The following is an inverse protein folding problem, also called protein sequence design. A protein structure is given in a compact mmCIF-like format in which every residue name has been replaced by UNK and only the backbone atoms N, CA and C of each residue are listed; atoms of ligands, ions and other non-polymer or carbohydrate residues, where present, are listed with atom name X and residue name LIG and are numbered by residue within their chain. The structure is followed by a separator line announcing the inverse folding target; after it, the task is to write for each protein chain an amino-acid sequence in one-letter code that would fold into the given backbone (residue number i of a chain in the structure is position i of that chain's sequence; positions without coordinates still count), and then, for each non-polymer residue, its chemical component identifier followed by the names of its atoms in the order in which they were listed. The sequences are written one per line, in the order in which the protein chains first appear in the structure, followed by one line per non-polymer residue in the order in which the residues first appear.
data_IF_960097541878
#
_entry.id   IF_960097541878
#
_cell.length_a   1.000
_cell.length_b   1.000
_cell.length_c   1.000
_cell.angle_alpha   90.00
_cell.angle_beta   90.00
_cell.angle_gamma   90.00
#
_symmetry.space_group_name_H-M   'P 1'
#
loop_
_entity.id
_entity.type
_entity.pdbx_description
1 polymer ?
#
# COMPACT_ATOMS: atom_id res chain seq x y z
N UNK A 1 29.74 -55.65 3.72
CA UNK A 1 29.21 -54.31 4.23
C UNK A 1 30.22 -52.88 3.84
N UNK A 2 29.20 -52.44 2.81
CA UNK A 2 29.73 -51.05 2.05
C UNK A 2 28.98 -49.92 2.89
N UNK A 3 29.72 -49.45 3.66
CA UNK A 3 29.35 -48.23 4.56
C UNK A 3 28.71 -47.06 2.86
N UNK A 4 27.48 -46.61 2.82
CA UNK A 4 26.78 -45.60 2.13
C UNK A 4 27.31 -44.28 2.98
N UNK A 5 28.27 -43.43 2.65
CA UNK A 5 28.03 -41.84 3.60
C UNK A 5 27.13 -41.29 2.30
N UNK A 6 26.43 -41.08 2.97
CA UNK A 6 25.53 -39.79 1.85
C UNK A 6 26.25 -38.37 2.80
N UNK A 7 26.78 -37.87 1.56
CA UNK A 7 27.59 -36.60 1.51
C UNK A 7 25.89 -35.71 1.22
N UNK A 8 25.25 -35.40 2.69
CA UNK A 8 24.44 -34.08 2.85
C UNK A 8 25.28 -32.96 2.87
N UNK A 9 25.25 -32.52 1.38
CA UNK A 9 26.12 -31.32 0.96
C UNK A 9 25.06 -30.60 1.99
N UNK A 10 25.52 -29.90 2.71
CA UNK A 10 24.46 -28.26 3.43
C UNK A 10 24.62 -27.34 2.66
N UNK A 11 23.30 -27.15 1.83
CA UNK A 11 22.67 -26.29 1.51
C UNK A 11 23.21 -25.22 2.09
N UNK A 12 24.53 -24.33 1.69
CA UNK A 12 23.99 -22.91 2.69
C UNK A 12 22.79 -22.10 2.25
N UNK A 13 22.28 -21.22 2.67
CA UNK A 13 21.27 -20.54 2.72
C UNK A 13 22.16 -19.65 1.53
N UNK A 14 21.78 -19.29 0.26
CA UNK A 14 21.62 -18.34 -0.96
C UNK A 14 21.49 -16.58 0.02
N UNK A 15 22.20 -16.02 0.63
CA UNK A 15 22.57 -14.99 0.99
C UNK A 15 21.53 -14.07 0.23
N UNK A 16 20.56 -13.86 0.10
CA UNK A 16 19.77 -12.65 -0.62
C UNK A 16 20.32 -11.63 -0.57
N UNK A 17 21.18 -10.99 -1.86
CA UNK A 17 22.03 -9.82 -2.30
C UNK A 17 20.88 -9.02 -1.45
N UNK A 18 21.48 -7.92 -0.68
CA UNK A 18 20.81 -6.84 0.18
C UNK A 18 20.37 -5.68 -1.61
N UNK A 19 19.18 -5.27 -1.37
CA UNK A 19 18.79 -4.23 -2.55
C UNK A 19 19.84 -2.85 -2.28
N UNK A 20 20.74 -2.55 -3.39
CA UNK A 20 20.92 -1.64 -3.41
C UNK A 20 20.55 -0.28 -3.53
N UNK A 21 20.23 0.54 -2.31
CA UNK A 21 19.23 1.41 -2.38
C UNK A 21 20.48 3.12 -3.27
N UNK A 22 19.64 3.36 -3.94
CA UNK A 22 20.49 4.30 -4.81
C UNK A 22 19.69 6.16 -4.14
N UNK A 23 20.53 6.95 -4.17
CA UNK A 23 20.03 8.47 -3.92
C UNK A 23 19.04 8.75 -5.22
N UNK A 24 18.30 9.21 -5.04
CA UNK A 24 17.14 9.69 -5.86
C UNK A 24 16.53 11.80 -5.84
N UNK A 25 16.77 12.42 -7.13
CA UNK A 25 16.39 13.33 -6.85
C UNK A 25 15.29 13.88 -7.39
N UNK A 26 14.70 15.32 -7.26
CA UNK A 26 13.91 15.22 -7.60
C UNK A 26 13.28 15.40 -8.72
N UNK A 27 14.28 15.33 -9.48
CA UNK A 27 13.99 15.61 -11.05
C UNK A 27 13.67 14.33 -11.58
N UNK A 28 14.38 13.25 -10.61
CA UNK A 28 13.66 11.75 -10.52
C UNK A 28 12.06 11.03 -10.15
N UNK A 29 11.08 12.26 -9.33
CA UNK A 29 10.55 12.59 -9.14
C UNK A 29 9.33 13.08 -10.47
N UNK A 30 9.35 14.32 -11.11
CA UNK A 30 9.37 14.27 -12.58
C UNK A 30 9.54 13.36 -13.46
N UNK A 31 10.67 12.85 -13.88
CA UNK A 31 10.75 11.32 -14.46
C UNK A 31 9.38 10.41 -14.22
N UNK A 32 9.89 9.83 -13.04
CA UNK A 32 8.84 8.85 -12.34
C UNK A 32 7.27 9.54 -12.91
N UNK A 33 7.03 10.85 -12.60
CA UNK A 33 5.54 11.12 -12.66
C UNK A 33 4.77 10.98 -14.34
N UNK A 34 6.46 11.23 -14.97
CA UNK A 34 6.33 10.88 -16.70
C UNK A 34 5.68 9.91 -17.53
N UNK A 35 6.92 8.68 -16.98
CA UNK A 35 6.93 7.38 -17.03
C UNK A 35 5.58 6.97 -16.89
N UNK A 36 4.99 7.54 -15.56
CA UNK A 36 3.35 7.20 -14.85
C UNK A 36 2.22 7.21 -15.46
N UNK A 37 2.18 8.67 -16.54
CA UNK A 37 1.65 9.28 -17.08
C UNK A 37 1.57 8.68 -18.64
N UNK A 38 2.97 8.19 -19.11
CA UNK A 38 2.60 7.07 -20.38
C UNK A 38 2.45 6.23 -20.40
N UNK A 39 2.46 5.11 -18.89
CA UNK A 39 1.84 4.43 -18.82
C UNK A 39 0.86 4.10 -18.68
N UNK A 40 -0.34 5.42 -18.50
CA UNK A 40 -1.82 5.35 -17.79
C UNK A 40 -2.47 5.80 -19.47
N UNK A 41 -1.61 6.55 -20.34
CA UNK A 41 -1.59 6.82 -21.71
C UNK A 41 -1.70 5.67 -22.81
N UNK A 42 -0.98 4.46 -21.89
CA UNK A 42 -1.23 3.39 -23.04
C UNK A 42 -2.02 2.77 -22.45
N UNK A 43 -2.50 2.21 -21.33
CA UNK A 43 -3.55 1.77 -20.73
C UNK A 43 -4.91 2.40 -20.30
N UNK A 44 -5.56 3.80 -21.12
CA UNK A 44 -6.57 4.11 -20.03
C UNK A 44 -7.75 3.77 -19.75
N UNK A 45 -8.38 3.27 -20.98
CA UNK A 45 -9.74 2.46 -20.49
C UNK A 45 -9.47 1.77 -19.22
N UNK A 46 -8.72 0.64 -18.91
CA UNK A 46 -8.74 -0.52 -18.33
C UNK A 46 -8.17 0.30 -16.80
N UNK A 47 -7.42 0.90 -16.78
CA UNK A 47 -7.18 2.06 -15.47
C UNK A 47 -8.02 2.46 -15.00
N UNK A 48 -9.03 3.45 -15.87
CA UNK A 48 -10.36 3.90 -15.28
C UNK A 48 -10.84 2.99 -14.71
N UNK A 49 -11.28 1.72 -15.79
CA UNK A 49 -12.63 1.19 -14.97
C UNK A 49 -12.16 0.60 -13.47
N UNK A 50 -10.47 0.35 -13.31
CA UNK A 50 -10.44 -0.26 -12.29
C UNK A 50 -9.88 0.46 -10.99
N UNK A 51 -10.12 1.86 -11.36
CA UNK A 51 -9.51 2.91 -10.06
C UNK A 51 -11.94 3.67 -10.44
N UNK A 52 -12.21 3.18 -11.09
CA UNK A 52 -13.39 3.72 -11.01
C UNK A 52 -14.65 3.35 -9.78
N UNK A 53 -13.82 2.67 -9.23
CA UNK A 53 -14.35 2.19 -7.69
C UNK A 53 -13.99 3.19 -6.67
N UNK A 54 -13.16 4.23 -6.65
CA UNK A 54 -12.63 4.55 -5.99
C UNK A 54 -13.63 5.77 -5.83
N UNK A 55 -14.12 6.78 -6.82
CA UNK A 55 -14.90 7.88 -6.49
C UNK A 55 -16.42 7.14 -6.22
N UNK A 56 -16.75 5.54 -6.57
CA UNK A 56 -17.99 5.16 -5.75
C UNK A 56 -17.97 5.13 -4.37
N UNK A 57 -17.01 4.66 -4.18
CA UNK A 57 -16.37 4.12 -2.74
C UNK A 57 -16.61 5.39 -1.73
N UNK A 58 -15.58 6.62 -2.14
CA UNK A 58 -15.42 8.26 -2.18
C UNK A 58 -17.16 8.26 -1.53
N UNK A 59 -18.29 8.59 -2.61
CA UNK A 59 -19.35 8.85 -2.79
C UNK A 59 -20.65 8.36 -1.82
N UNK A 60 -19.79 6.94 -1.49
CA UNK A 60 -20.68 5.95 -0.44
C UNK A 60 -20.38 6.41 0.94
N UNK A 61 -19.05 6.38 1.23
CA UNK A 61 -18.34 7.42 2.04
C UNK A 61 -18.91 8.82 2.65
N UNK A 62 -18.78 9.51 1.52
CA UNK A 62 -19.41 10.89 2.08
C UNK A 62 -20.74 11.06 2.15
N UNK A 63 -21.71 9.88 1.28
CA UNK A 63 -23.37 10.14 1.97
C UNK A 63 -23.43 9.10 3.17
N UNK A 64 -22.60 8.62 3.94
CA UNK A 64 -22.47 7.58 5.53
C UNK A 64 -22.41 9.00 6.09
N UNK A 65 -21.31 9.43 5.92
CA UNK A 65 -20.92 10.60 7.12
C UNK A 65 -21.78 11.69 7.69
N UNK A 66 -22.62 12.07 6.20
CA UNK A 66 -23.55 13.67 5.88
C UNK A 66 -24.67 12.23 6.69
N UNK A 67 -25.35 11.11 6.61
CA UNK A 67 -26.09 10.97 6.83
C UNK A 67 -26.75 10.17 8.53
N UNK A 68 -25.10 10.01 8.93
CA UNK A 68 -25.19 9.56 10.39
C UNK A 68 -24.36 10.81 11.43
N UNK A 69 -24.58 11.63 11.37
CA UNK A 69 -24.19 12.70 12.27
C UNK A 69 -22.52 12.54 12.63
N UNK A 70 -21.42 11.84 11.55
CA UNK A 70 -20.95 11.92 11.61
C UNK A 70 -19.57 12.74 10.83
N UNK A 71 -20.03 13.75 10.80
CA UNK A 71 -19.24 14.63 9.96
C UNK A 71 -17.98 15.08 10.50
N UNK A 72 -17.66 14.91 11.39
CA UNK A 72 -16.10 15.16 12.55
C UNK A 72 -14.75 14.19 11.99
N UNK A 73 -15.74 13.34 11.49
CA UNK A 73 -14.68 12.11 10.60
C UNK A 73 -14.61 12.38 9.26
N UNK A 74 -15.20 12.68 8.25
CA UNK A 74 -14.94 13.03 6.93
C UNK A 74 -13.67 13.44 6.62
N UNK A 75 -13.13 14.26 7.47
CA UNK A 75 -11.24 14.49 6.75
C UNK A 75 -10.53 13.50 7.51
N UNK A 76 -10.72 13.02 8.71
CA UNK A 76 -9.74 11.63 9.29
C UNK A 76 -10.34 10.40 8.10
N UNK A 77 -11.69 10.17 7.61
CA UNK A 77 -11.71 9.10 6.68
C UNK A 77 -11.08 9.26 5.28
N UNK A 78 -11.12 10.59 4.59
CA UNK A 78 -11.03 10.92 3.30
C UNK A 78 -9.71 10.71 3.54
N UNK A 79 -8.67 11.40 4.68
CA UNK A 79 -6.98 11.23 4.39
C UNK A 79 -6.45 10.07 5.05
N UNK A 80 -7.42 9.07 5.71
CA UNK A 80 -7.02 7.91 6.42
C UNK A 80 -6.70 6.71 4.90
N UNK A 81 -7.72 7.15 4.04
CA UNK A 81 -8.21 6.36 2.90
C UNK A 81 -7.02 6.26 2.22
N UNK A 82 -5.89 7.65 1.64
CA UNK A 82 -4.81 7.70 1.34
C UNK A 82 -3.60 6.15 1.97
N UNK A 83 -4.13 5.89 3.25
CA UNK A 83 -2.73 4.95 3.49
C UNK A 83 -2.93 3.76 3.03
N UNK A 84 -4.01 3.44 2.63
CA UNK A 84 -4.52 1.79 1.92
C UNK A 84 -4.13 2.44 0.48
N UNK A 85 -3.92 3.24 -0.27
CA UNK A 85 -3.08 3.91 -1.66
C UNK A 85 -2.23 2.51 -2.25
N UNK A 86 -0.88 2.39 -1.74
CA UNK A 86 -0.10 1.82 -1.90
C UNK A 86 -0.69 0.17 -2.40
N UNK A 87 -1.75 -0.39 -1.40
CA UNK A 87 -2.13 -1.54 -1.50
C UNK A 87 -2.92 -1.60 -2.52
N UNK A 88 -3.90 -0.63 -2.79
CA UNK A 88 -4.51 -0.04 -3.81
C UNK A 88 -4.07 -0.29 -5.22
N UNK A 89 -3.17 0.21 -5.21
CA UNK A 89 -1.96 0.53 -6.91
C UNK A 89 -1.35 -1.11 -7.05
N UNK A 90 -1.73 -2.08 -6.22
CA UNK A 90 -0.64 -3.32 -6.60
C UNK A 90 -0.84 -4.11 -8.34
N UNK A 91 -2.32 -3.89 -8.36
CA UNK A 91 -2.81 -4.06 -10.08
C UNK A 91 -2.38 -3.20 -11.05
N UNK A 92 -1.65 -1.85 -10.90
CA UNK A 92 -1.00 -0.73 -11.29
C UNK A 92 0.27 -1.13 -11.59
N UNK A 93 1.17 -1.21 -10.70
CA UNK A 93 2.63 -2.09 -10.45
C UNK A 93 2.74 -3.02 -11.33
N UNK A 94 1.58 -4.02 -11.67
CA UNK A 94 2.18 -5.71 -12.44
C UNK A 94 2.10 -4.59 -13.69
N UNK A 95 1.00 -3.99 -13.98
CA UNK A 95 0.81 -3.52 -15.45
C UNK A 95 2.11 -2.36 -15.91
N UNK A 96 2.35 -1.93 -14.94
CA UNK A 96 4.09 -1.47 -15.35
C UNK A 96 5.00 -2.08 -15.56
N UNK A 97 5.13 -2.90 -14.59
CA UNK A 97 6.18 -4.26 -14.59
C UNK A 97 6.11 -4.91 -15.92
N UNK A 98 4.86 -4.91 -16.72
CA UNK A 98 4.55 -5.84 -18.31
C UNK A 98 4.84 -4.69 -19.26
N UNK A 99 4.98 -3.47 -18.66
CA UNK A 99 5.36 -2.56 -19.81
C UNK A 99 6.89 -2.57 -19.72
N UNK A 100 7.46 -2.17 -18.37
CA UNK A 100 8.86 -2.62 -18.89
C UNK A 100 9.43 -3.41 -19.66
N UNK A 101 8.72 -4.73 -19.32
CA UNK A 101 8.91 -5.75 -20.07
C UNK A 101 9.17 -5.82 -22.22
N UNK A 102 8.33 -4.69 -22.57
CA UNK A 102 7.93 -4.68 -23.62
C UNK A 102 6.50 -5.47 -23.98
N UNK A 103 6.38 -5.77 -22.94
CA UNK A 103 4.58 -6.60 -23.34
C UNK A 103 3.99 -5.29 -23.50
N UNK A 104 2.58 -5.95 -23.65
CA UNK A 104 1.45 -5.07 -23.96
C UNK A 104 0.34 -5.40 -23.12
N UNK A 105 0.30 -5.17 -21.54
CA UNK A 105 -0.35 -5.98 -20.83
C UNK A 105 -2.48 -5.11 -21.08
N UNK A 106 -3.14 -5.99 -20.68
CA UNK A 106 -4.20 -5.67 -20.86
C UNK A 106 -4.81 -5.67 -19.25
N UNK A 107 -6.37 -4.95 -19.38
CA UNK A 107 -6.74 -4.86 -17.80
C UNK A 107 -6.34 -6.24 -16.73
N UNK A 108 -7.30 -7.38 -17.39
CA UNK A 108 -6.98 -8.41 -17.08
C UNK A 108 -5.83 -9.23 -16.13
N UNK A 109 -4.85 -8.75 -16.78
CA UNK A 109 -3.56 -8.65 -16.16
C UNK A 109 -2.66 -7.69 -15.01
N UNK A 110 -3.76 -6.71 -14.57
CA UNK A 110 -3.91 -6.45 -13.66
C UNK A 110 -4.37 -7.01 -11.98
N UNK A 111 -5.08 -8.47 -12.41
CA UNK A 111 -5.74 -9.47 -11.18
C UNK A 111 -4.63 -10.22 -10.93
N UNK A 112 -3.67 -11.03 -12.61
CA UNK A 112 -2.08 -12.07 -12.16
C UNK A 112 -1.73 -11.61 -10.83
N UNK A 113 -1.64 -9.81 -10.46
CA UNK A 113 -1.39 -9.83 -8.68
C UNK A 113 -1.46 -11.02 -7.60
N UNK A 114 -2.73 -11.55 -7.95
CA UNK A 114 -3.45 -12.02 -7.13
C UNK A 114 -3.02 -14.04 -6.87
N UNK A 115 -2.37 -13.75 -8.22
CA UNK A 115 -1.11 -15.28 -8.36
C UNK A 115 -0.04 -15.05 -8.10
N UNK A 116 0.45 -14.09 -7.52
CA UNK A 116 1.43 -13.93 -7.23
C UNK A 116 2.00 -14.25 -5.87
N UNK A 117 3.50 -15.33 -6.31
CA UNK A 117 3.65 -15.45 -4.97
C UNK A 117 4.53 -14.92 -3.22
N UNK A 118 4.02 -14.03 -3.59
CA UNK A 118 4.36 -12.38 -2.65
C UNK A 118 2.83 -12.11 -2.47
N UNK A 119 1.30 -12.76 -2.85
CA UNK A 119 0.69 -12.21 -2.56
C UNK A 119 0.17 -12.29 -0.78
N UNK A 120 0.61 -13.04 -0.61
CA UNK A 120 0.14 -13.41 1.03
C UNK A 120 1.07 -12.04 2.20
N UNK A 121 2.39 -11.90 1.55
CA UNK A 121 3.16 -10.82 2.05
C UNK A 121 2.41 -9.56 1.86
N UNK A 122 1.88 -9.26 0.63
CA UNK A 122 1.60 -7.90 0.42
C UNK A 122 0.13 -7.40 1.07
N UNK A 123 -0.81 -8.67 1.18
CA UNK A 123 -1.96 -8.60 2.39
C UNK A 123 -1.50 -8.65 3.30
N UNK A 124 -0.50 -9.18 4.08
CA UNK A 124 -0.01 -8.66 5.72
C UNK A 124 0.53 -7.69 5.54
N UNK A 125 1.41 -6.67 4.71
CA UNK A 125 1.32 -5.38 4.90
C UNK A 125 0.04 -4.30 4.53
N UNK A 126 -0.72 -5.09 3.27
CA UNK A 126 -1.98 -4.30 3.40
C UNK A 126 -2.86 -4.13 4.84
N UNK A 127 -2.99 -5.44 5.46
CA UNK A 127 -4.13 -5.39 6.81
C UNK A 127 -2.71 -4.77 7.76
N UNK A 128 -1.29 -4.38 7.79
CA UNK A 128 -1.00 -3.45 9.05
C UNK A 128 -1.11 -2.17 8.05
N UNK A 129 -1.57 -1.67 7.42
CA UNK A 129 -1.75 -0.32 6.90
C UNK A 129 -3.12 0.06 6.91
N UNK A 130 -3.81 -1.44 6.99
CA UNK A 130 -5.35 -1.12 7.59
C UNK A 130 -5.63 -0.62 9.06
N UNK A 131 -4.68 -1.61 9.78
CA UNK A 131 -4.91 -1.25 10.93
C UNK A 131 -4.23 -0.05 11.91
N UNK A 132 -3.76 0.71 10.72
CA UNK A 132 -2.58 1.49 11.11
C UNK A 132 -4.24 3.38 10.71
N UNK A 133 -4.52 2.91 9.42
CA UNK A 133 -5.52 3.78 9.07
C UNK A 133 -7.25 2.91 10.50
N UNK A 134 -7.31 2.42 11.24
CA UNK A 134 -7.84 2.25 11.54
C UNK A 134 -7.86 2.69 13.04
N UNK A 135 -6.71 2.82 13.95
CA UNK A 135 -6.06 3.59 14.78
C UNK A 135 -6.46 5.28 14.60
N UNK A 136 -5.33 5.77 13.09
CA UNK A 136 -6.20 6.72 12.92
C UNK A 136 -7.24 7.78 13.01
N UNK A 137 -8.59 7.16 12.59
CA UNK A 137 -9.37 6.73 12.58
C UNK A 137 -10.09 7.12 14.33
N UNK A 138 -9.61 6.59 15.17
CA UNK A 138 -10.09 6.24 16.26
C UNK A 138 -8.78 7.34 16.97
N UNK A 139 -8.36 7.92 16.63
CA UNK A 139 -7.48 8.67 17.10
C UNK A 139 -7.99 10.16 16.83
N UNK A 140 -8.61 10.12 15.65
CA UNK A 140 -8.91 11.12 15.12
C UNK A 140 -10.07 11.85 15.96
N UNK A 141 -11.17 10.55 16.36
CA UNK A 141 -12.29 10.63 17.11
C UNK A 141 -11.66 10.92 18.61
N UNK A 142 -11.37 10.34 19.05
CA UNK A 142 -10.69 10.94 20.57
C UNK A 142 -9.98 12.33 20.75
N UNK A 143 -9.61 13.21 19.44
CA UNK A 143 -9.02 14.12 19.40
C UNK A 143 -10.22 15.03 19.84
N UNK A 144 -11.05 14.63 18.57
CA UNK A 144 -12.61 15.24 18.55
C UNK A 144 -13.21 15.59 20.09
N UNK A 145 -13.37 14.18 20.11
CA UNK A 145 -14.28 14.15 21.70
C UNK A 145 -13.57 14.95 22.74
N UNK A 146 -11.87 15.19 23.02
CA UNK A 146 -11.45 16.00 23.54
C UNK A 146 -11.83 17.28 23.49
N UNK A 147 -11.75 17.79 22.59
CA UNK A 147 -12.11 18.53 21.94
C UNK A 147 -14.01 19.74 21.96
N UNK A 148 -14.27 18.93 21.82
CA UNK A 148 -15.79 19.15 21.56
C UNK A 148 -16.92 18.80 22.35
N UNK A 149 -16.12 17.38 23.00
CA UNK A 149 -17.20 16.60 23.79
C UNK A 149 -17.77 15.27 22.79
N UNK A 150 -18.51 14.76 23.50
CA UNK A 150 -19.43 13.91 22.74
C UNK A 150 -20.69 14.13 21.54
N UNK A 151 -21.21 15.51 22.06
CA UNK A 151 -22.28 15.61 21.58
C UNK A 151 -21.60 16.07 19.89
N UNK A 152 -22.37 15.20 18.81
CA UNK A 152 -21.69 15.94 17.35
C UNK A 152 -22.32 17.26 17.30
N UNK A 153 -21.95 18.28 15.49
CA UNK A 153 -22.13 19.09 15.18
C UNK A 153 -24.06 18.76 14.74
N UNK A 154 -24.55 19.98 15.02
CA UNK A 154 -25.96 20.24 14.17
C UNK A 154 -26.10 19.83 13.09
N UNK A 155 -25.09 20.62 12.16
CA UNK A 155 -25.46 20.58 11.00
C UNK A 155 -23.80 20.64 10.53
N UNK A 156 -23.71 20.39 8.96
CA UNK A 156 -22.01 20.36 8.10
C UNK A 156 -21.57 21.69 8.56
N UNK A 157 -22.59 23.00 8.61
CA UNK A 157 -22.43 24.76 8.41
C UNK A 157 -22.22 24.42 9.91
N UNK A 158 -22.54 23.96 10.78
CA UNK A 158 -22.53 24.44 11.85
C UNK A 158 -20.79 24.15 12.61
N UNK A 159 -20.33 23.10 12.26
CA UNK A 159 -19.36 22.15 12.78
C UNK A 159 -18.26 23.04 12.11
N UNK A 160 -18.25 23.54 10.53
CA UNK A 160 -17.42 24.27 9.49
C UNK A 160 -16.87 25.80 10.15
N UNK A 161 -18.07 26.15 10.37
CA UNK A 161 -18.23 27.34 11.36
C UNK A 161 -17.44 27.13 13.06
N UNK A 162 -17.56 26.12 13.79
CA UNK A 162 -17.17 25.93 15.12
C UNK A 162 -15.54 25.84 14.60
N UNK A 163 -15.26 25.07 13.65
CA UNK A 163 -13.62 24.38 13.52
C UNK A 163 -13.16 26.05 12.74
N UNK A 164 -13.42 26.62 12.34
CA UNK A 164 -12.87 27.78 11.26
C UNK A 164 -12.62 28.93 12.49
N UNK A 165 -13.91 28.97 13.87
CA UNK A 165 -14.29 30.77 14.16
C UNK A 165 -13.54 30.69 15.50
N UNK A 166 -13.57 29.20 15.88
CA UNK A 166 -13.20 28.86 17.52
C UNK A 166 -11.70 28.86 18.14
N UNK A 167 -11.39 29.34 18.99
CA UNK A 167 -10.15 28.41 19.43
C UNK A 167 -10.21 27.12 19.92
N UNK A 168 -11.35 26.50 20.04
CA UNK A 168 -11.20 24.72 20.07
C UNK A 168 -11.00 24.22 18.72
N UNK A 169 -11.84 24.83 17.44
CA UNK A 169 -11.83 24.55 16.25
C UNK A 169 -9.96 24.26 15.99
N UNK A 170 -9.43 25.61 15.95
CA UNK A 170 -7.70 25.57 15.41
C UNK A 170 -7.19 24.71 16.28
N UNK A 171 -7.51 24.09 17.70
CA UNK A 171 -6.81 23.37 18.21
C UNK A 171 -6.73 21.95 17.79
N UNK A 172 -8.23 21.78 17.04
CA UNK A 172 -8.48 20.22 16.89
C UNK A 172 -7.68 20.03 15.07
N UNK A 173 -7.74 21.54 14.42
CA UNK A 173 -6.88 21.46 13.18
C UNK A 173 -5.63 21.37 13.52
N UNK A 174 -4.81 21.66 14.59
CA UNK A 174 -3.32 22.00 14.63
C UNK A 174 -2.94 20.30 15.19
N UNK A 175 -3.48 20.07 16.57
CA UNK A 175 -3.16 18.73 16.67
C UNK A 175 -3.86 17.74 16.10
N UNK A 176 -5.01 17.41 15.30
CA UNK A 176 -5.65 16.33 14.68
C UNK A 176 -4.64 16.61 13.34
N UNK A 177 -4.25 17.29 12.44
CA UNK A 177 -3.45 17.78 11.06
C UNK A 177 -1.74 17.53 11.62
N UNK A 178 -1.68 18.06 13.01
CA UNK A 178 0.24 17.39 13.27
C UNK A 178 -0.02 15.51 13.32
N UNK A 179 -1.04 14.79 14.16
CA UNK A 179 -1.07 13.59 14.56
C UNK A 179 -1.49 12.92 12.87
N UNK A 180 -2.37 13.33 12.29
CA UNK A 180 -2.75 12.78 11.11
C UNK A 180 -1.23 12.48 10.38
N UNK A 181 -0.77 13.91 10.37
CA UNK A 181 0.61 14.06 9.41
C UNK A 181 1.78 12.88 9.96
N UNK A 182 1.96 12.33 11.30
CA UNK A 182 2.86 11.62 12.07
C UNK A 182 2.41 9.99 11.18
N UNK A 183 0.96 9.89 11.35
CA UNK A 183 0.49 8.72 10.97
C UNK A 183 0.70 8.74 9.28
N UNK A 184 0.47 9.71 8.89
CA UNK A 184 1.01 9.76 7.25
C UNK A 184 2.50 9.31 6.74
N UNK A 185 3.30 9.73 7.64
CA UNK A 185 4.56 9.49 7.62
C UNK A 185 4.96 8.22 7.56
N UNK A 186 4.40 7.59 8.81
CA UNK A 186 4.64 6.09 9.35
C UNK A 186 4.19 5.08 7.87
N UNK A 187 3.08 5.59 7.47
CA UNK A 187 2.19 4.85 6.51
C UNK A 187 3.84 5.07 4.98
N UNK A 188 3.84 6.28 5.05
CA UNK A 188 4.99 6.31 3.67
C UNK A 188 6.30 6.19 3.77
N UNK A 189 6.82 6.18 5.02
CA UNK A 189 7.78 5.38 5.57
C UNK A 189 8.12 3.64 4.86
N UNK A 190 7.21 3.03 5.69
CA UNK A 190 6.50 1.11 5.32
C UNK A 190 6.03 0.87 4.34
N UNK A 191 5.87 1.76 3.39
CA UNK A 191 4.91 1.79 2.18
C UNK A 191 5.96 2.03 0.79
N UNK A 192 6.23 3.34 0.78
CA UNK A 192 6.65 3.98 -0.50
C UNK A 192 7.37 2.97 -1.51
N UNK A 193 8.32 1.69 -1.30
CA UNK A 193 8.81 1.19 -2.27
C UNK A 193 8.04 -0.21 -2.23
N UNK A 194 7.39 -0.66 -0.97
CA UNK A 194 7.53 -2.30 -0.09
C UNK A 194 6.61 -2.77 -1.20
N UNK A 195 5.28 -2.60 -1.76
CA UNK A 195 4.39 -3.21 -2.54
C UNK A 195 5.20 -3.42 -3.80
N UNK A 196 5.87 -2.70 -4.59
CA UNK A 196 6.61 -3.05 -5.85
C UNK A 196 7.54 -4.14 -5.84
N UNK A 197 8.61 -3.48 -4.84
CA UNK A 197 9.42 -4.35 -4.76
C UNK A 197 9.35 -6.39 -4.13
N UNK A 198 8.16 -5.98 -3.05
CA UNK A 198 7.65 -7.47 -3.20
C UNK A 198 7.15 -8.10 -4.54
N UNK A 199 6.26 -7.26 -5.37
CA UNK A 199 6.31 -7.57 -6.36
C UNK A 199 7.07 -8.29 -7.64
N UNK A 200 8.00 -7.48 -7.60
CA UNK A 200 9.58 -7.68 -8.15
C UNK A 200 10.34 -8.72 -8.23
N UNK A 201 10.40 -8.54 -6.77
CA UNK A 201 11.86 -9.34 -5.85
C UNK A 201 11.12 -10.77 -5.24
N UNK A 202 9.66 -10.57 -5.39
CA UNK A 202 9.36 -11.35 -3.94
C UNK A 202 9.58 -11.86 -2.70
N UNK A 203 10.14 -10.32 -2.37
CA UNK A 203 10.53 -10.23 -1.29
C UNK A 203 9.44 -10.32 -0.25
N UNK A 204 10.06 -10.70 1.46
CA UNK A 204 8.76 -10.79 2.68
C UNK A 204 8.42 -9.14 2.64
N UNK A 205 7.28 -9.10 3.33
CA UNK A 205 6.41 -7.84 4.04
C UNK A 205 7.55 -6.84 4.58
N UNK A 206 8.24 -7.98 6.04
CA UNK A 206 9.68 -7.31 6.47
C UNK A 206 10.80 -6.44 5.91
N UNK A 207 11.31 -7.59 4.98
CA UNK A 207 12.33 -7.19 4.35
C UNK A 207 11.84 -5.89 3.21
N UNK A 208 10.95 -6.08 2.79
CA UNK A 208 10.02 -4.59 2.02
C UNK A 208 9.63 -3.30 2.62
N UNK A 209 10.02 -3.34 3.41
CA UNK A 209 9.48 -2.60 5.03
C UNK A 209 10.85 -1.74 5.04
N UNK A 210 11.73 -2.66 5.62
CA UNK A 210 12.83 -1.94 5.99
C UNK A 210 13.63 -1.26 4.90
N UNK A 211 13.45 -2.11 4.07
CA UNK A 211 13.90 -1.29 2.35
C UNK A 211 13.22 -0.29 2.05
N UNK A 212 12.03 -0.31 2.36
CA UNK A 212 11.34 1.36 1.97
C UNK A 212 11.80 2.31 3.08
N UNK A 213 12.23 1.77 4.24
CA UNK A 213 12.65 2.90 5.55
C UNK A 213 13.65 3.61 5.39
N UNK A 214 14.56 2.30 4.70
CA UNK A 214 15.56 2.93 4.05
C UNK A 214 16.00 3.86 2.76
N UNK A 215 14.82 3.39 2.36
CA UNK A 215 15.17 4.58 1.04
C UNK A 215 14.37 5.85 1.60
N UNK A 216 13.52 6.04 2.29
CA UNK A 216 12.94 7.45 3.33
C UNK A 216 13.94 7.86 3.77
N UNK A 217 15.03 7.21 4.90
CA UNK A 217 15.58 7.59 5.56
C UNK A 217 17.08 8.28 4.58
N UNK A 218 17.76 7.41 3.12
CA UNK A 218 18.12 7.47 3.13
C UNK A 218 18.12 9.04 1.64
N UNK A 219 16.82 9.09 1.30
CA UNK A 219 16.39 10.18 0.14
C UNK A 219 15.42 11.46 1.14
N UNK A 220 15.29 11.45 2.32
CA UNK A 220 14.24 12.24 3.41
C UNK A 220 13.52 13.37 2.25
N UNK A 221 14.13 14.79 1.79
CA UNK A 221 13.91 15.42 1.09
C UNK A 221 12.64 14.78 -0.49
N UNK A 222 13.67 14.17 -0.89
CA UNK A 222 12.50 13.61 -1.93
C UNK A 222 11.78 12.81 -1.99
N UNK A 223 11.61 11.55 -0.89
CA UNK A 223 10.50 11.37 -0.38
C UNK A 223 9.42 12.22 0.65
N UNK A 224 9.61 13.18 1.39
CA UNK A 224 8.91 13.96 1.65
C UNK A 224 8.18 15.06 0.33
N UNK A 225 8.57 15.24 -0.38
CA UNK A 225 7.69 15.81 -1.66
C UNK A 225 7.41 14.74 -2.35
N UNK A 226 7.43 13.61 -2.55
CA UNK A 226 6.71 12.55 -3.11
C UNK A 226 5.42 12.94 -2.13
N UNK A 227 5.52 12.40 -1.09
CA UNK A 227 4.25 12.52 -0.16
C UNK A 227 3.26 13.78 -0.64
N UNK A 228 4.06 14.69 -0.29
CA UNK A 228 3.72 16.20 -0.94
C UNK A 228 2.41 16.39 -2.37
N UNK A 229 3.84 15.73 -3.01
CA UNK A 229 3.03 15.32 -4.48
C UNK A 229 2.00 14.41 -4.53
N UNK A 230 1.30 13.45 -3.68
CA UNK A 230 0.13 12.41 -3.47
C UNK A 230 -0.95 13.01 -2.70
N UNK A 231 -0.28 14.18 -2.12
CA UNK A 231 -1.58 14.33 -1.04
C UNK A 231 -2.02 15.82 -2.19
N UNK A 232 -1.65 16.24 -2.64
CA UNK A 232 -1.74 17.91 -3.20
C UNK A 232 -2.92 17.02 -4.54
N UNK A 233 -2.26 15.80 -5.28
CA UNK A 233 -2.37 14.91 -6.50
C UNK A 233 -3.83 14.30 -5.96
N UNK A 234 -4.16 13.73 -4.77
CA UNK A 234 -5.44 13.23 -4.03
C UNK A 234 -6.45 14.19 -3.87
N UNK A 235 -6.15 15.18 -3.43
CA UNK A 235 -6.76 16.55 -3.03
C UNK A 235 -7.82 17.04 -3.76
N UNK A 236 -6.82 17.32 -5.16
CA UNK A 236 -7.17 17.69 -6.21
C UNK A 236 -8.19 17.04 -6.98
N UNK A 237 -7.77 15.51 -7.14
CA UNK A 237 -8.33 14.54 -7.53
C UNK A 237 -10.12 14.72 -6.74
N UNK A 238 -10.12 14.53 -6.07
CA UNK A 238 -10.92 14.96 -4.75
C UNK A 238 -12.05 15.80 -5.14
N UNK A 239 -11.45 17.19 -4.93
CA UNK A 239 -12.58 18.24 -5.91
C UNK A 239 -13.63 18.08 -6.50
N UNK A 240 -13.24 17.16 -7.73
CA UNK A 240 -14.79 17.22 -8.78
C UNK A 240 -15.36 15.92 -8.71
N UNK A 241 -16.09 16.06 -7.27
CA UNK A 241 -16.84 15.32 -6.58
C UNK A 241 -16.11 13.60 -6.76
N UNK A 242 -14.31 13.41 -6.30
CA UNK A 242 -13.51 12.44 -6.53
C UNK A 242 -13.80 11.66 -7.70
N UNK A 243 -14.30 12.37 -9.35
CA UNK A 243 -14.11 12.01 -9.88
C UNK A 243 -12.46 12.01 -10.87
N UNK A 244 -11.88 12.95 -10.11
CA UNK A 244 -10.17 13.12 -10.84
C UNK A 244 -9.64 11.81 -9.99
N UNK A 245 -10.26 11.19 -8.98
CA UNK A 245 -9.21 10.04 -8.53
C UNK A 245 -8.96 8.88 -9.62
N UNK A 246 -10.35 8.86 -10.31
CA UNK A 246 -9.79 7.96 -11.73
C UNK A 246 -8.83 8.39 -12.62
N UNK A 247 -8.21 9.06 -12.60
CA UNK A 247 -6.83 9.79 -13.42
C UNK A 247 -5.49 9.70 -12.16
N UNK A 248 -5.84 10.38 -11.06
CA UNK A 248 -4.86 10.40 -10.37
C UNK A 248 -4.43 9.42 -9.41
N UNK A 249 -5.20 8.26 -9.57
CA UNK A 249 -4.72 7.23 -8.72
C UNK A 249 -3.86 6.11 -9.63
N UNK A 250 -4.72 5.96 -10.86
CA UNK A 250 -3.53 5.04 -11.87
C UNK A 250 -2.57 5.83 -12.27
N UNK A 251 -2.33 7.42 -11.78
CA UNK A 251 -1.16 7.79 -12.37
C UNK A 251 -0.03 8.06 -11.32
N UNK A 252 -0.23 7.89 -9.95
CA UNK A 252 0.50 7.70 -8.54
C UNK A 252 1.05 6.38 -8.91
N UNK A 253 -0.44 5.12 -9.15
CA UNK A 253 0.54 3.93 -9.12
C UNK A 253 1.53 3.72 -9.98
N UNK A 254 1.27 3.91 -11.36
CA UNK A 254 2.26 3.34 -12.15
C UNK A 254 3.84 4.35 -12.13
N UNK A 255 3.40 5.73 -11.51
CA UNK A 255 4.75 6.39 -10.97
C UNK A 255 5.40 5.99 -10.11
N UNK A 256 4.57 5.27 -9.08
CA UNK A 256 5.31 4.78 -7.90
C UNK A 256 6.12 3.54 -8.06
N UNK A 257 5.49 2.83 -9.04
CA UNK A 257 6.30 1.42 -10.06
C UNK A 257 7.58 2.41 -10.51
N UNK A 258 7.98 3.12 -11.27
CA UNK A 258 9.17 3.84 -11.80
C UNK A 258 9.34 4.61 -10.59
N UNK A 259 9.24 5.27 -9.56
CA UNK A 259 10.36 5.97 -8.59
C UNK A 259 10.37 4.95 -7.65
N UNK A 260 10.28 3.42 -7.27
CA UNK A 260 11.00 2.10 -7.16
C UNK A 260 12.09 1.67 -7.77
N UNK A 261 11.93 1.85 -8.98
CA UNK A 261 12.72 1.23 -10.00
C UNK A 261 14.15 1.97 -9.79
N UNK A 262 13.80 3.72 -9.80
CA UNK A 262 15.10 4.59 -10.03
C UNK A 262 15.62 4.78 -8.18
N UNK A 263 14.75 4.03 -7.20
CA UNK A 263 15.28 3.88 -5.76
C UNK A 263 16.00 3.01 -5.12
N UNK A 264 15.43 2.10 -5.94
CA UNK A 264 16.27 0.67 -5.67
C UNK A 264 16.97 0.22 -6.72
N UNK A 265 18.31 -0.19 -6.53
CA UNK A 265 19.04 -0.71 -7.88
C UNK A 265 18.63 -2.54 -8.03
N UNK A 266 18.75 -2.98 -9.06
CA UNK A 266 19.36 -4.44 -9.10
C UNK A 266 21.04 -4.44 -9.02
N UNK A 267 22.02 -5.34 -8.31
CA UNK A 267 22.65 -6.02 -8.25
C UNK A 267 22.99 -6.45 -9.00
N UNK A 268 24.16 -5.69 -10.23
CA UNK A 268 24.20 -6.31 -11.73
C UNK A 268 25.57 -7.59 -11.50
N UNK A 269 25.58 -8.27 -9.99
CA UNK A 269 26.30 -9.52 -9.24
C UNK A 269 25.83 -10.15 -8.90
N UNK A 270 24.33 -9.97 -8.68
CA UNK A 270 23.09 -10.38 -8.17
C UNK A 270 23.14 -11.58 -8.57
N UNK A 271 23.11 -12.99 -8.17
CA UNK A 271 22.96 -14.50 -8.88
C UNK A 271 21.41 -14.23 -9.11
N UNK A 272 20.01 -14.68 -9.94
CA UNK A 272 19.43 -14.70 -10.43
C UNK A 272 18.68 -15.56 -9.27
N UNK A 273 17.65 -14.50 -8.44
CA UNK A 273 17.11 -15.79 -7.87
C UNK A 273 16.13 -16.78 -7.93
N UNK A 274 16.85 -18.12 -7.89
CA UNK A 274 15.75 -19.60 -8.40
C UNK A 274 14.10 -19.48 -8.15
N UNK A 275 13.54 -19.32 -9.25
CA UNK A 275 12.43 -19.52 -8.97
C UNK A 275 12.13 -20.46 -7.49
N UNK A 276 11.32 -19.52 -6.80
CA UNK A 276 10.90 -20.40 -5.62
C UNK A 276 10.15 -21.70 -6.08
N UNK A 277 10.41 -22.79 -5.08
CA UNK A 277 9.83 -23.98 -5.76
C UNK A 277 8.34 -23.86 -5.66
N UNK A 278 7.03 -24.00 -6.64
CA UNK A 278 5.84 -24.24 -6.69
C UNK A 278 5.32 -24.43 -5.19
N UNK A 279 4.69 -23.79 -4.34
CA UNK A 279 4.04 -24.16 -3.28
C UNK A 279 3.27 -25.61 -3.62
N UNK A 280 4.22 -27.02 -3.24
CA UNK A 280 3.05 -28.20 -3.39
C UNK A 280 2.22 -28.22 -2.34
N UNK A 281 1.11 -28.18 -2.97
CA UNK A 281 0.01 -28.34 -1.70
C UNK A 281 0.01 -29.82 -1.50
N UNK A 282 0.61 -29.43 0.03
CA UNK A 282 0.64 -31.31 0.39
C UNK A 282 -1.17 -31.82 0.28
N UNK A 283 -1.46 -32.77 -0.21
CA UNK A 283 -2.88 -33.07 -0.31
C UNK A 283 -3.10 -33.28 0.78
N UNK A 284 -4.35 -33.20 1.59
CA UNK A 284 -4.81 -33.55 3.13
C UNK A 284 -4.28 -34.87 3.47
N UNK A 285 -3.76 -35.74 2.62
CA UNK A 285 -3.32 -37.38 3.07
C UNK A 285 -2.17 -37.61 3.45
N UNK A 286 -1.43 -36.22 3.28
CA UNK A 286 -0.05 -36.11 3.50
C UNK A 286 0.09 -35.35 5.16
N UNK A 287 -0.86 -35.11 5.60
CA UNK A 287 -1.51 -34.66 7.19
C UNK A 287 -0.98 -36.19 8.29
N UNK A 288 0.05 -36.05 9.12
CA UNK A 288 0.28 -36.88 9.76
C UNK A 288 -1.17 -37.43 10.63
N UNK A 289 -1.40 -38.36 10.68
CA UNK A 289 -2.91 -39.10 11.47
C UNK A 289 -2.99 -38.66 12.66
N UNK A 290 -1.81 -38.40 13.17
CA UNK A 290 -1.29 -38.71 15.09
C UNK A 290 -1.84 -36.98 15.34
N UNK A 291 -2.52 -36.07 14.27
CA UNK A 291 -3.34 -34.87 15.10
C UNK A 291 -4.18 -35.19 15.05
N UNK A 292 -5.54 -35.99 14.53
CA UNK A 292 -6.94 -36.18 14.59
C UNK A 292 -6.76 -37.32 15.74
N UNK A 293 -6.87 -37.23 17.04
CA UNK A 293 -7.15 -38.17 17.80
C UNK A 293 -9.10 -38.84 17.53
N UNK A 294 -8.80 -39.19 16.73
CA UNK A 294 -9.70 -40.72 16.52
C UNK A 294 -9.63 -41.63 17.18
N UNK A 295 -10.10 -41.84 18.29
CA UNK A 295 -10.21 -43.36 18.74
C UNK A 295 -10.79 -44.35 18.05
N UNK A 296 -10.89 -45.05 16.60
CA UNK A 296 -11.05 -46.33 16.51
C UNK A 296 -11.65 -47.34 17.43
N UNK A 297 -12.73 -46.57 17.66
CA UNK A 297 -13.67 -48.24 18.70
C UNK A 297 -13.68 -49.25 17.96
N UNK A 298 -13.18 -50.41 17.56
CA UNK A 298 -12.71 -51.42 16.83
C UNK A 298 -11.99 -52.36 17.65
N UNK A 299 -12.79 -53.30 18.65
CA UNK A 299 -12.43 -54.44 19.24
C UNK A 299 -13.44 -54.93 20.32
N UNK A 300 -14.38 -55.51 20.40
CA UNK A 300 -14.85 -56.22 20.85
C UNK A 300 -15.30 -57.78 20.31
#
# INVERSE_FOLDING_TARGET
MATYHSNVSSVQPVEEAEPVIRTISLSDLQEALRLGWEDFKAVPSHAIILCAIYPVLGLILARAVLGYAIIPLLFPLAAGFALLGPFAALGLYELSRRRERGEQPSAWDALDVLQSPSFGAMLGLGTLLFALFVTWVATAQAIYIAVFGYQGPASASDFVQRVLTTPQGWWLIVVGCGVGFLFALVALCISVVSFPLMLDRHATAGEAMVTSMRVAAKNPVTIAAWGLIVAVLLVAGSLPFFLGLAVVIPLLGHATWHLYRKAVAIDPNARPIPPRPPHVRKPAADFPANLFPWKRSDDT
#
